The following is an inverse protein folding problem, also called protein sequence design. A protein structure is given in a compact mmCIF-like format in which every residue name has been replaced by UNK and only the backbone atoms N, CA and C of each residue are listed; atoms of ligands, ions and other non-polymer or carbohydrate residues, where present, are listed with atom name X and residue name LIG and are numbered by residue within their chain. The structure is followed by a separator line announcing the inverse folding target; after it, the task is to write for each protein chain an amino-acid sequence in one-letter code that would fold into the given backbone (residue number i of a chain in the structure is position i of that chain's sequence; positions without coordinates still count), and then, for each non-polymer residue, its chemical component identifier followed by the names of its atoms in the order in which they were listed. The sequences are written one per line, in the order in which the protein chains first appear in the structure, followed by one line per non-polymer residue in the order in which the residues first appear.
data_IF_135118220026
#
_entry.id   IF_135118220026
#
_cell.length_a   1.000
_cell.length_b   1.000
_cell.length_c   1.000
_cell.angle_alpha   90.00
_cell.angle_beta   90.00
_cell.angle_gamma   90.00
#
_symmetry.space_group_name_H-M   'P 1'
#
loop_
_entity.id
_entity.type
_entity.pdbx_description
1 polymer ?
#
# COMPACT_ATOMS: atom_id res chain seq x y z
N UNK A 1 -9.35 2.46 14.64
CA UNK A 1 -10.09 3.09 13.16
C UNK A 1 -11.02 4.00 13.47
N UNK A 2 -9.91 5.56 13.32
CA UNK A 2 -10.58 6.66 12.90
C UNK A 2 -11.35 6.73 11.53
N UNK A 3 -12.61 6.67 11.61
CA UNK A 3 -12.94 6.57 10.15
C UNK A 3 -13.37 8.02 9.78
N UNK A 4 -12.65 8.58 8.91
CA UNK A 4 -12.74 10.08 8.38
C UNK A 4 -14.16 10.48 7.69
N UNK A 5 -14.97 9.74 7.88
CA UNK A 5 -16.50 10.02 7.30
C UNK A 5 -16.74 10.54 5.65
N UNK A 6 -15.27 9.90 5.17
CA UNK A 6 -15.30 9.56 3.57
C UNK A 6 -14.57 11.06 2.83
N UNK A 7 -14.20 11.64 4.08
CA UNK A 7 -13.45 13.01 3.54
C UNK A 7 -12.17 13.06 2.96
N UNK A 8 -11.34 12.33 4.03
CA UNK A 8 -9.94 12.28 3.55
C UNK A 8 -9.98 10.11 2.77
N UNK A 9 -8.75 10.05 2.25
CA UNK A 9 -7.99 8.90 1.50
C UNK A 9 -7.90 8.06 3.13
N UNK A 10 -8.30 7.02 3.26
CA UNK A 10 -8.30 5.69 4.48
C UNK A 10 -6.60 5.25 3.94
N UNK A 11 -5.48 4.79 4.85
CA UNK A 11 -4.58 4.34 4.88
C UNK A 11 -4.54 2.74 5.56
N UNK A 12 -5.17 1.81 5.27
CA UNK A 12 -4.96 0.72 6.04
C UNK A 12 -4.16 -0.78 6.03
N UNK A 13 -3.09 -0.50 7.21
CA UNK A 13 -2.20 -1.69 6.82
C UNK A 13 -2.61 -2.92 7.72
N UNK A 14 -2.37 -4.26 6.76
CA UNK A 14 -3.12 -5.86 7.81
C UNK A 14 -1.95 -6.17 7.91
N UNK A 15 -1.41 -6.15 9.11
CA UNK A 15 -0.35 -6.92 9.31
C UNK A 15 -0.60 -8.59 9.64
N UNK A 16 -1.59 -9.35 9.88
CA UNK A 16 -1.62 -10.71 10.31
C UNK A 16 -1.93 -11.31 9.09
N UNK A 17 -1.82 -12.48 8.54
CA UNK A 17 -2.67 -13.24 7.87
C UNK A 17 -4.20 -13.75 8.25
N UNK A 18 -5.08 -13.20 7.45
CA UNK A 18 -6.77 -12.95 7.85
C UNK A 18 -7.04 -14.16 7.61
N UNK A 19 -8.10 -14.52 8.49
CA UNK A 19 -8.82 -15.74 8.58
C UNK A 19 -10.18 -15.28 7.48
N UNK A 20 -10.57 -16.06 7.33
CA UNK A 20 -11.54 -15.92 5.99
C UNK A 20 -12.75 -15.41 7.16
N UNK A 21 -13.34 -15.19 8.08
CA UNK A 21 -14.42 -14.84 9.21
C UNK A 21 -13.90 -12.91 9.34
N UNK A 22 -12.38 -12.78 9.61
CA UNK A 22 -11.75 -11.74 9.61
C UNK A 22 -11.75 -10.74 8.09
N UNK A 23 -11.81 -11.81 7.06
CA UNK A 23 -11.84 -11.31 5.30
C UNK A 23 -13.31 -10.43 5.28
N UNK A 24 -14.45 -11.41 5.52
CA UNK A 24 -15.46 -11.21 5.62
C UNK A 24 -16.01 -9.85 6.42
N UNK A 25 -14.89 -9.69 7.54
CA UNK A 25 -15.88 -8.66 8.94
C UNK A 25 -15.07 -7.43 7.78
N UNK A 26 -14.26 -7.50 7.26
CA UNK A 26 -13.25 -5.91 6.63
C UNK A 26 -13.93 -5.77 5.47
N UNK A 27 -14.53 -6.74 4.12
CA UNK A 27 -15.21 -5.90 3.43
C UNK A 27 -16.54 -5.71 3.82
N UNK A 28 -17.50 -5.71 5.05
CA UNK A 28 -18.62 -5.54 5.60
C UNK A 28 -18.25 -3.76 5.75
N UNK A 29 -16.94 -3.65 6.73
CA UNK A 29 -16.47 -2.24 7.01
C UNK A 29 -16.09 -1.36 6.06
N UNK A 30 -15.38 -1.82 4.69
CA UNK A 30 -15.17 -1.13 3.81
C UNK A 30 -16.43 -0.71 3.14
N UNK A 31 -17.59 -1.60 3.23
CA UNK A 31 -18.35 -0.75 2.26
C UNK A 31 -19.02 0.55 3.05
N UNK A 32 -18.34 0.73 4.17
CA UNK A 32 -18.66 2.44 4.87
C UNK A 32 -18.12 3.24 4.39
N UNK A 33 -16.90 2.68 3.73
CA UNK A 33 -15.69 4.02 3.35
C UNK A 33 -15.28 4.02 2.16
N UNK A 34 -15.25 4.97 1.64
CA UNK A 34 -15.67 4.63 0.31
C UNK A 34 -13.82 4.79 -0.55
N UNK A 35 -13.65 5.38 0.36
CA UNK A 35 -11.75 6.07 -0.07
C UNK A 35 -10.94 5.21 0.60
N UNK A 36 -11.04 3.73 0.60
CA UNK A 36 -10.06 3.30 1.15
C UNK A 36 -8.45 2.14 0.42
N UNK A 37 -7.24 2.41 0.67
CA UNK A 37 -6.49 1.91 0.15
C UNK A 37 -6.13 0.94 1.47
N UNK A 38 -5.89 -0.29 0.84
CA UNK A 38 -5.08 -1.60 1.59
C UNK A 38 -4.01 -2.15 1.67
N UNK A 39 -2.94 -1.90 2.38
CA UNK A 39 -1.61 -2.45 2.40
C UNK A 39 -1.56 -3.63 3.09
N UNK A 40 -0.85 -4.69 2.99
CA UNK A 40 -0.42 -5.91 3.43
C UNK A 40 1.39 -6.03 2.77
N UNK A 41 1.69 -7.00 3.81
CA UNK A 41 3.53 -7.41 3.18
C UNK A 41 2.86 -8.56 2.91
N UNK A 42 1.81 -9.25 3.01
CA UNK A 42 1.03 -10.71 3.47
C UNK A 42 0.41 -11.13 2.14
N UNK A 43 1.33 -10.94 0.88
CA UNK A 43 0.18 -11.05 -0.48
C UNK A 43 -1.33 -12.00 -0.40
N UNK A 44 -0.87 -12.98 0.48
CA UNK A 44 -2.14 -13.94 0.09
C UNK A 44 -3.20 -13.25 0.96
N UNK A 45 -2.84 -12.38 1.69
CA UNK A 45 -4.14 -11.49 2.23
C UNK A 45 -4.79 -10.71 0.99
N UNK A 46 -4.47 -9.67 0.23
CA UNK A 46 -4.49 -9.43 -1.02
C UNK A 46 -4.80 -10.19 -2.21
N UNK A 47 -4.39 -11.58 -2.41
CA UNK A 47 -5.54 -12.53 -3.48
C UNK A 47 -6.77 -12.72 -2.59
N UNK A 48 -6.74 -13.17 -1.56
CA UNK A 48 -8.20 -13.53 -0.74
C UNK A 48 -9.07 -11.78 -1.05
N UNK A 49 -8.81 -10.81 -0.63
CA UNK A 49 -9.35 -9.91 -0.80
C UNK A 49 -9.72 -9.64 -2.19
N UNK A 50 -9.09 -9.60 -3.28
CA UNK A 50 -9.04 -9.71 -4.99
C UNK A 50 -10.73 -11.00 -5.42
N UNK A 51 -10.32 -11.83 -4.68
CA UNK A 51 -11.29 -12.55 -4.75
C UNK A 51 -12.74 -12.35 -4.37
N UNK A 52 -13.04 -11.34 -2.90
CA UNK A 52 -13.68 -11.46 -2.93
C UNK A 52 -14.56 -10.25 -3.18
N UNK A 53 -13.37 -9.09 -3.95
CA UNK A 53 -13.96 -7.77 -4.59
C UNK A 53 -13.13 -7.34 -5.29
N UNK A 54 -13.33 -7.49 -6.74
CA UNK A 54 -11.87 -6.65 -7.52
C UNK A 54 -12.07 -5.53 -7.85
N UNK A 55 -13.34 -4.39 -7.09
CA UNK A 55 -13.06 -2.92 -7.31
C UNK A 55 -12.04 -2.49 -5.87
N UNK A 56 -11.62 -3.53 -4.96
CA UNK A 56 -10.99 -3.05 -3.93
C UNK A 56 -9.15 -2.41 -4.13
N UNK A 57 -8.58 -1.58 -3.45
CA UNK A 57 -7.33 -0.74 -3.73
C UNK A 57 -6.77 -1.50 -2.71
N UNK A 58 -5.62 -2.61 -3.45
CA UNK A 58 -5.01 -3.14 -2.63
C UNK A 58 -3.67 -2.77 -3.26
N UNK A 59 -2.97 -3.22 -2.11
CA UNK A 59 -1.25 -2.21 -2.60
C UNK A 59 -0.12 -3.72 -1.51
N UNK A 60 0.88 -4.30 -2.50
CA UNK A 60 1.71 -4.67 -1.92
C UNK A 60 2.86 -4.09 -1.13
N UNK A 61 3.17 -4.65 0.18
CA UNK A 61 4.43 -3.62 0.75
C UNK A 61 5.43 -5.01 0.31
N UNK A 62 6.93 -4.00 0.49
CA UNK A 62 8.25 -4.58 0.59
C UNK A 62 9.09 -3.94 1.52
N UNK A 63 9.98 -4.68 1.91
CA UNK A 63 11.04 -4.56 2.96
C UNK A 63 12.55 -3.84 2.42
N UNK A 64 12.82 -3.48 2.78
CA UNK A 64 14.64 -2.75 1.84
C UNK A 64 15.35 -3.97 1.14
N UNK A 65 14.80 -5.30 1.58
CA UNK A 65 15.34 -6.37 1.55
C UNK A 65 15.03 -6.51 0.21
N UNK A 66 13.96 -6.50 -0.44
CA UNK A 66 13.15 -6.89 -1.35
C UNK A 66 14.09 -6.73 -2.91
N UNK A 67 14.33 -7.70 -3.63
CA UNK A 67 14.80 -7.36 -5.37
C UNK A 67 14.00 -6.14 -6.31
N UNK A 68 14.77 -5.93 -6.85
CA UNK A 68 13.89 -4.75 -7.81
C UNK A 68 13.16 -5.92 -8.92
N UNK A 69 13.71 -7.19 -9.38
CA UNK A 69 13.24 -8.11 -9.65
C UNK A 69 12.06 -8.76 -9.31
N UNK A 70 12.18 -8.50 -8.06
CA UNK A 70 10.78 -9.74 -7.24
C UNK A 70 9.76 -8.35 -7.53
N UNK A 71 9.77 -7.17 -6.75
CA UNK A 71 9.14 -5.75 -6.94
C UNK A 71 8.68 -5.70 -7.91
N UNK A 72 9.28 -6.18 -9.80
CA UNK A 72 8.69 -5.90 -10.56
C UNK A 72 7.54 -6.82 -10.87
N UNK A 73 8.09 -7.68 -11.25
CA UNK A 73 7.36 -9.23 -11.00
C UNK A 73 5.91 -9.14 -10.17
N UNK A 74 5.75 -8.87 -8.98
CA UNK A 74 4.62 -8.70 -8.53
C UNK A 74 4.03 -7.20 -8.57
N UNK A 75 4.86 -6.20 -8.99
CA UNK A 75 3.55 -5.07 -9.60
C UNK A 75 2.85 -5.47 -10.83
N UNK A 76 2.96 -6.72 -11.56
CA UNK A 76 2.39 -7.12 -12.42
C UNK A 76 0.98 -7.86 -12.29
N UNK A 77 0.80 -8.17 -10.82
CA UNK A 77 -0.48 -8.97 -10.27
C UNK A 77 -1.44 -8.05 -10.53
N UNK A 78 -2.96 -8.82 -10.97
CA UNK A 78 -4.13 -7.70 -11.03
C UNK A 78 -4.19 -7.83 -9.93
N UNK A 79 -3.97 -8.34 -8.43
CA UNK A 79 -4.38 -7.83 -7.20
C UNK A 79 -3.53 -7.38 -6.66
N UNK A 80 -2.50 -6.72 -6.94
CA UNK A 80 -1.94 -5.98 -6.72
C UNK A 80 -2.02 -4.18 -7.82
N UNK A 81 -2.42 -3.35 -7.13
CA UNK A 81 -2.94 -1.96 -7.75
C UNK A 81 -1.81 -1.04 -7.58
N UNK A 82 -1.27 -1.33 -5.91
CA UNK A 82 -0.54 -0.27 -5.76
C UNK A 82 0.99 -0.79 -5.49
N UNK A 83 2.08 0.27 -5.23
CA UNK A 83 3.01 -0.65 -4.05
C UNK A 83 3.33 0.06 -3.09
N UNK A 84 3.79 -0.40 -1.73
CA UNK A 84 4.39 0.61 -0.38
C UNK A 84 5.65 -0.06 -0.26
N UNK A 85 6.46 1.06 -0.67
CA UNK A 85 8.38 0.72 -0.47
C UNK A 85 8.71 1.38 0.78
N UNK A 86 9.66 1.11 0.92
CA UNK A 86 10.39 1.26 2.44
C UNK A 86 11.08 2.88 2.04
N UNK A 87 11.22 3.30 2.53
CA UNK A 87 12.28 4.88 1.77
C UNK A 87 13.05 4.58 1.87
N UNK A 88 14.12 3.66 1.52
CA UNK A 88 15.45 3.44 1.03
C UNK A 88 14.90 3.31 -0.59
N UNK A 89 14.32 3.05 -0.79
CA UNK A 89 13.68 3.22 -2.72
C UNK A 89 13.86 4.55 -3.06
N UNK A 90 13.85 5.16 -2.23
CA UNK A 90 13.18 6.44 -2.72
C UNK A 90 14.38 7.51 -3.83
N UNK A 91 15.22 6.80 -3.70
CA UNK A 91 16.43 7.77 -4.52
C UNK A 91 16.48 6.62 -5.65
N UNK A 92 15.82 4.99 -6.08
CA UNK A 92 16.13 4.12 -7.00
C UNK A 92 15.71 4.68 -7.68
N UNK A 93 16.31 5.27 -9.43
CA UNK A 93 15.43 5.33 -10.70
C UNK A 93 14.83 4.54 -11.35
N UNK A 94 15.29 2.85 -10.88
CA UNK A 94 15.00 2.52 -11.97
C UNK A 94 13.55 1.55 -11.54
N UNK A 95 12.91 2.32 -10.68
CA UNK A 95 11.56 1.75 -9.98
C UNK A 95 10.67 2.85 -11.07
N UNK A 96 11.21 3.74 -11.72
CA UNK A 96 10.34 4.48 -12.87
C UNK A 96 9.30 3.53 -14.09
N UNK A 97 9.89 2.33 -13.73
CA UNK A 97 9.60 1.94 -15.22
C UNK A 97 7.93 0.99 -14.63
N UNK A 98 8.07 1.28 -13.44
CA UNK A 98 6.69 0.67 -12.79
C UNK A 98 5.90 1.60 -13.11
N UNK A 99 4.02 0.96 -14.16
CA UNK A 99 3.80 1.78 -14.52
C UNK A 99 2.29 2.14 -12.88
N UNK A 100 2.50 1.10 -11.99
CA UNK A 100 1.50 1.53 -10.64
C UNK A 100 1.60 2.36 -9.83
N UNK A 101 0.92 3.03 -8.77
CA UNK A 101 1.14 3.71 -7.95
C UNK A 101 2.31 3.47 -6.93
N UNK A 102 3.13 4.27 -6.37
CA UNK A 102 4.46 3.71 -5.47
C UNK A 102 3.77 4.81 -4.30
N UNK A 103 3.58 4.36 -3.27
CA UNK A 103 3.71 4.71 -2.15
C UNK A 103 5.18 4.48 -1.44
N UNK A 104 6.10 4.89 -0.53
CA UNK A 104 7.43 4.98 -0.08
C UNK A 104 7.25 5.50 2.04
N UNK A 105 7.23 4.54 2.45
CA UNK A 105 7.15 4.48 3.78
C UNK A 105 8.14 4.49 4.50
N UNK A 106 8.47 4.59 5.92
CA UNK A 106 8.00 5.88 6.63
C UNK A 106 8.46 6.96 6.77
N UNK A 107 8.63 7.95 6.38
CA UNK A 107 9.20 9.34 6.16
C UNK A 107 9.34 9.98 7.45
N UNK A 108 10.25 10.04 8.24
CA UNK A 108 10.27 10.61 9.57
C UNK A 108 11.33 11.96 9.51
N UNK A 109 12.11 11.94 8.82
CA UNK A 109 12.66 13.43 8.85
C UNK A 109 12.57 14.28 7.78
N UNK A 110 12.85 15.82 8.32
CA UNK A 110 11.94 16.89 8.04
C UNK A 110 12.47 16.97 5.92
N UNK A 111 14.28 16.74 6.01
CA UNK A 111 14.74 17.04 4.81
C UNK A 111 14.47 16.21 3.53
N UNK A 112 13.90 14.68 4.24
CA UNK A 112 13.74 13.89 3.02
C UNK A 112 12.51 13.85 2.98
N UNK A 113 11.59 14.66 3.77
CA UNK A 113 9.96 14.87 3.19
C UNK A 113 10.19 15.94 2.21
N UNK A 114 10.67 16.88 2.57
CA UNK A 114 10.59 18.53 1.57
C UNK A 114 11.56 17.89 -0.09
N UNK A 115 12.54 16.80 0.31
CA UNK A 115 13.27 16.83 -1.08
C UNK A 115 12.36 16.01 -1.80
N UNK A 116 10.89 15.41 -1.44
CA UNK A 116 10.24 14.13 -2.04
C UNK A 116 9.04 14.78 -2.39
N UNK A 117 8.23 15.34 -1.49
CA UNK A 117 6.76 15.16 -1.24
C UNK A 117 6.09 15.92 -2.26
N UNK A 118 6.68 16.78 -3.34
CA UNK A 118 6.41 16.98 -4.73
C UNK A 118 6.30 16.05 -5.37
N UNK A 119 7.34 15.06 -5.56
CA UNK A 119 7.39 14.20 -7.10
C UNK A 119 6.93 13.05 -6.51
N UNK A 120 6.62 12.31 -4.98
CA UNK A 120 6.66 11.15 -4.46
C UNK A 120 5.40 11.04 -3.75
N UNK A 121 4.93 9.95 -3.70
CA UNK A 121 3.97 9.73 -2.51
C UNK A 121 4.50 9.30 -1.36
N UNK A 122 4.55 10.06 -0.23
CA UNK A 122 5.04 10.11 0.92
C UNK A 122 4.13 9.43 1.96
N UNK A 123 4.22 8.44 2.82
CA UNK A 123 3.72 8.07 4.23
C UNK A 123 4.83 8.77 5.07
N UNK A 124 4.08 9.63 5.88
CA UNK A 124 5.24 10.23 6.81
C UNK A 124 4.80 9.90 8.45
N UNK A 125 5.47 10.31 9.28
CA UNK A 125 5.13 10.03 10.93
C UNK A 125 6.36 11.40 11.18
N UNK A 126 5.55 11.82 12.09
CA UNK A 126 6.51 13.18 13.20
C UNK A 126 6.81 13.94 12.47
N UNK A 127 6.64 14.64 11.43
CA UNK A 127 7.17 15.88 10.65
C UNK A 127 6.61 17.03 11.14
#
# INVERSE_FOLDING_TARGET
LSISRNKYPLLLEIKPLLTKNSLLNLIKLLKKTKKCRIFSFKEKNLINLYKLNKKLNLGLLFLSTSSLRTIKSKSKNPHVKFLGLEKSFLSNKKLTKIRKPIFYYTVKKKDLFKKYKNSKNLIFENL
#
